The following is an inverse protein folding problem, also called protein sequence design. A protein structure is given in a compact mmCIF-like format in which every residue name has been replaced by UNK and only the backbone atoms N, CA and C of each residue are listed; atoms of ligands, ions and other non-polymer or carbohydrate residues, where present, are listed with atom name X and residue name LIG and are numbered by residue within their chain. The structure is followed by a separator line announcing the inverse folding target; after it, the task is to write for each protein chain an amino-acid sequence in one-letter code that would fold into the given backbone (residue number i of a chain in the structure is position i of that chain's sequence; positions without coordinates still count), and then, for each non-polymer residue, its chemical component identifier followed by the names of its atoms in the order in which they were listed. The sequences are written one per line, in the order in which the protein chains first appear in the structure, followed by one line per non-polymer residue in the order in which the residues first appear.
data_IF_712062818161
#
_entry.id   IF_712062818161
#
_cell.length_a   1.000
_cell.length_b   1.000
_cell.length_c   1.000
_cell.angle_alpha   90.00
_cell.angle_beta   90.00
_cell.angle_gamma   90.00
#
_symmetry.space_group_name_H-M   'P 1'
#
loop_
_entity.id
_entity.type
_entity.pdbx_description
1 polymer ?
#
# COMPACT_ATOMS: atom_id res chain seq x y z
N UNK A 1 31.92 0.27 -7.59
CA UNK A 1 30.98 -1.02 -7.75
C UNK A 1 31.25 -2.66 -8.61
N UNK A 2 31.13 -3.56 -8.42
CA UNK A 2 31.52 -4.61 -9.10
C UNK A 2 30.31 -5.74 -9.62
N UNK A 3 30.31 -6.22 -10.87
CA UNK A 3 29.36 -6.70 -11.39
C UNK A 3 29.39 -8.36 -11.15
N UNK A 4 28.42 -8.58 -9.76
CA UNK A 4 28.48 -9.98 -9.37
C UNK A 4 27.43 -11.24 -10.67
N UNK A 5 26.16 -10.56 -11.18
CA UNK A 5 25.60 -11.53 -11.54
C UNK A 5 24.78 -10.62 -12.85
N UNK A 6 24.40 -11.43 -13.79
CA UNK A 6 23.01 -10.65 -14.88
C UNK A 6 21.85 -11.67 -14.68
N UNK A 7 21.00 -11.72 -14.56
CA UNK A 7 19.70 -12.97 -15.58
C UNK A 7 19.96 -12.86 -16.54
N UNK A 8 19.72 -14.32 -16.91
CA UNK A 8 19.63 -15.19 -18.27
C UNK A 8 18.74 -13.83 -19.41
N UNK A 9 17.80 -13.20 -18.89
CA UNK A 9 16.86 -12.07 -19.62
C UNK A 9 17.53 -11.04 -19.48
N UNK A 10 18.70 -10.73 -19.11
CA UNK A 10 19.29 -9.70 -18.97
C UNK A 10 18.60 -8.14 -17.74
N UNK A 11 17.84 -8.18 -17.75
CA UNK A 11 16.86 -7.45 -17.06
C UNK A 11 16.99 -7.28 -15.21
N UNK A 12 18.06 -8.21 -14.76
CA UNK A 12 18.45 -7.79 -13.59
C UNK A 12 20.01 -7.86 -13.35
N UNK A 13 20.48 -7.29 -12.81
CA UNK A 13 21.99 -7.15 -12.69
C UNK A 13 22.26 -6.90 -11.30
N UNK A 14 23.07 -7.60 -10.38
CA UNK A 14 23.76 -7.96 -8.98
C UNK A 14 25.20 -6.84 -8.81
N UNK A 15 24.84 -6.06 -8.32
CA UNK A 15 26.25 -5.14 -8.38
C UNK A 15 26.48 -5.95 -6.61
N UNK A 16 27.83 -5.46 -6.19
CA UNK A 16 28.65 -5.50 -5.06
C UNK A 16 28.96 -4.03 -4.67
N UNK A 17 29.01 -3.09 -3.40
CA UNK A 17 29.74 -2.38 -3.40
C UNK A 17 30.28 -1.95 -2.22
N UNK A 18 31.75 -2.26 -2.23
CA UNK A 18 32.03 -2.05 -0.85
C UNK A 18 32.57 -0.67 -0.42
N UNK A 19 31.44 -0.54 0.63
CA UNK A 19 32.16 1.26 1.19
C UNK A 19 33.42 1.27 1.70
N UNK A 20 34.65 1.79 1.80
CA UNK A 20 35.30 2.23 2.99
C UNK A 20 34.86 2.74 3.91
N UNK A 21 34.26 3.25 4.18
CA UNK A 21 33.47 3.44 5.27
C UNK A 21 31.88 2.92 5.75
N UNK A 22 31.54 3.31 7.11
CA UNK A 22 30.56 2.33 8.02
C UNK A 22 29.59 2.92 7.48
N UNK A 23 29.61 4.52 6.63
CA UNK A 23 28.41 4.93 6.19
C UNK A 23 28.59 5.39 4.49
N UNK A 24 28.19 5.27 3.61
CA UNK A 24 28.23 6.03 2.09
C UNK A 24 26.95 6.31 1.41
N UNK A 25 27.04 7.23 0.65
CA UNK A 25 26.22 7.61 -0.42
C UNK A 25 26.71 7.37 -1.64
N UNK A 26 25.24 6.15 -1.79
CA UNK A 26 25.27 5.84 -3.42
C UNK A 26 24.71 7.01 -4.17
N UNK A 27 25.02 7.52 -5.62
CA UNK A 27 24.45 8.13 -6.38
C UNK A 27 24.06 7.30 -7.59
N UNK A 28 23.21 6.93 -7.84
CA UNK A 28 22.77 6.21 -9.43
C UNK A 28 21.50 7.02 -10.12
N UNK A 29 22.04 7.23 -11.58
CA UNK A 29 21.35 7.75 -12.58
C UNK A 29 20.95 6.50 -13.41
N UNK A 30 20.03 6.46 -13.94
CA UNK A 30 19.44 5.27 -14.89
C UNK A 30 18.19 6.05 -15.57
N UNK A 31 17.73 5.21 -16.42
CA UNK A 31 16.68 5.86 -17.13
C UNK A 31 16.22 4.66 -18.65
N UNK A 32 15.11 4.65 -19.04
CA UNK A 32 14.35 3.56 -19.78
C UNK A 32 13.53 3.54 -19.57
N UNK A 33 12.61 2.65 -20.32
CA UNK A 33 11.19 1.97 -20.30
C UNK A 33 11.16 0.53 -19.73
N UNK A 34 10.82 0.41 -18.56
CA UNK A 34 10.65 -0.80 -17.72
C UNK A 34 10.06 -1.76 -18.56
N UNK A 35 10.43 -2.65 -18.87
CA UNK A 35 9.83 -3.83 -19.50
C UNK A 35 9.08 -4.73 -18.11
N UNK A 36 7.98 -5.44 -18.14
CA UNK A 36 7.12 -5.87 -17.63
C UNK A 36 6.94 -7.28 -17.48
N UNK A 37 7.62 -8.30 -17.13
CA UNK A 37 7.09 -9.96 -17.59
C UNK A 37 5.88 -10.16 -17.60
N UNK A 38 4.93 -10.44 -18.36
CA UNK A 38 3.54 -10.98 -18.41
C UNK A 38 2.92 -11.48 -17.31
N UNK A 39 3.32 -11.56 -16.15
CA UNK A 39 3.41 -12.49 -15.36
C UNK A 39 2.12 -11.24 -14.60
N UNK A 40 0.96 -12.26 -14.56
CA UNK A 40 -0.17 -11.53 -13.48
C UNK A 40 -0.58 -12.09 -12.02
N UNK A 41 -0.30 -11.20 -11.19
CA UNK A 41 -0.74 -11.77 -9.69
C UNK A 41 -2.13 -11.88 -9.42
N UNK A 42 -2.68 -12.46 -8.50
CA UNK A 42 -4.15 -12.79 -7.83
C UNK A 42 -4.71 -11.52 -8.31
N UNK A 43 -5.88 -11.58 -8.72
CA UNK A 43 -6.55 -10.46 -9.45
C UNK A 43 -6.21 -9.58 -10.60
N UNK A 44 -5.79 -10.40 -11.24
CA UNK A 44 -4.84 -10.46 -13.21
C UNK A 44 -4.18 -8.77 -12.63
N UNK A 45 -3.65 -7.77 -11.40
CA UNK A 45 -2.88 -6.97 -11.38
C UNK A 45 -1.68 -7.52 -12.58
N UNK A 46 -0.99 -6.80 -12.92
CA UNK A 46 0.57 -6.82 -13.72
C UNK A 46 1.37 -6.75 -12.46
N UNK A 47 2.68 -7.17 -13.07
CA UNK A 47 4.14 -6.68 -12.01
C UNK A 47 4.27 -5.77 -11.99
N UNK A 48 4.08 -5.03 -12.74
CA UNK A 48 3.97 -3.82 -13.05
C UNK A 48 3.04 -2.88 -14.03
N UNK A 49 3.37 -1.63 -14.21
CA UNK A 49 2.30 -1.08 -15.15
C UNK A 49 2.61 0.52 -15.37
N UNK A 50 2.67 1.02 -16.70
CA UNK A 50 3.70 1.78 -16.78
C UNK A 50 3.12 2.70 -18.58
N UNK A 51 2.21 2.92 -18.16
CA UNK A 51 1.30 3.68 -19.25
C UNK A 51 0.40 4.76 -19.36
N UNK A 52 -0.47 4.81 -20.17
CA UNK A 52 -1.54 6.05 -20.39
C UNK A 52 -2.95 5.85 -19.63
N UNK A 53 -2.98 4.79 -18.79
CA UNK A 53 -3.86 4.59 -18.25
C UNK A 53 -3.57 4.65 -16.70
N UNK A 54 -2.56 4.52 -16.53
CA UNK A 54 -2.09 4.98 -14.81
C UNK A 54 -0.47 3.82 -14.94
N UNK A 55 -0.14 4.12 -13.78
CA UNK A 55 1.55 3.55 -13.24
C UNK A 55 1.23 2.81 -11.71
N UNK A 56 1.22 1.93 -11.92
CA UNK A 56 1.33 1.18 -10.31
C UNK A 56 3.00 0.45 -10.77
N UNK A 57 3.69 0.19 -9.52
CA UNK A 57 5.37 0.01 -9.81
C UNK A 57 5.47 -0.22 -7.63
N UNK A 58 5.92 -1.72 -7.67
CA UNK A 58 6.59 -1.99 -6.62
C UNK A 58 7.65 -2.40 -6.75
N UNK A 59 8.72 -3.32 -5.36
CA UNK A 59 10.13 -3.81 -5.65
C UNK A 59 9.97 -4.79 -6.62
N UNK A 60 8.38 -5.52 -6.86
CA UNK A 60 8.72 -6.49 -7.86
C UNK A 60 8.84 -6.59 -9.34
N UNK A 61 8.65 -5.04 -9.91
CA UNK A 61 8.86 -3.82 -11.16
C UNK A 61 10.33 -3.85 -11.25
N UNK A 62 11.16 -3.74 -10.35
CA UNK A 62 12.66 -3.36 -10.00
C UNK A 62 12.78 -1.88 -10.87
N UNK A 63 11.95 -1.40 -10.51
CA UNK A 63 11.92 0.25 -11.26
C UNK A 63 13.20 1.15 -10.21
N UNK A 64 13.36 0.45 -8.92
CA UNK A 64 13.99 1.16 -8.07
C UNK A 64 15.48 0.25 -7.71
N UNK A 65 17.04 0.45 -7.61
CA UNK A 65 17.54 -0.35 -7.27
C UNK A 65 17.11 -1.36 -5.86
N UNK A 66 17.47 -2.48 -5.63
CA UNK A 66 16.45 -3.27 -4.88
C UNK A 66 17.73 -3.24 -3.76
N UNK A 67 18.07 -3.24 -2.28
CA UNK A 67 19.17 -3.50 -1.35
C UNK A 67 18.24 -4.84 -0.83
N UNK A 68 19.15 -5.77 -0.46
CA UNK A 68 19.22 -6.82 0.68
C UNK A 68 18.50 -6.43 2.06
N UNK A 69 17.96 -5.50 2.27
CA UNK A 69 17.50 -5.22 3.72
C UNK A 69 16.29 -4.30 3.36
N UNK A 70 15.68 -3.98 4.67
CA UNK A 70 14.32 -2.66 4.31
C UNK A 70 15.22 -1.38 4.38
N UNK A 71 14.19 -1.05 3.73
CA UNK A 71 13.99 0.27 3.04
C UNK A 71 14.14 1.64 4.67
N UNK A 72 14.72 2.40 4.95
CA UNK A 72 14.80 2.85 6.49
C UNK A 72 13.48 4.20 6.07
N UNK A 73 13.86 4.98 5.18
CA UNK A 73 13.07 6.06 4.98
C UNK A 73 13.34 6.63 3.58
N UNK A 74 12.16 7.29 3.52
CA UNK A 74 12.40 7.96 1.72
C UNK A 74 11.80 9.18 1.85
N UNK A 75 12.70 9.56 0.85
CA UNK A 75 12.44 11.41 0.11
C UNK A 75 12.01 10.79 -1.66
N UNK A 76 10.73 10.97 -1.71
CA UNK A 76 10.17 10.47 -3.05
C UNK A 76 9.78 11.81 -3.65
N UNK A 77 10.39 12.53 -5.09
CA UNK A 77 9.85 13.33 -6.07
C UNK A 77 9.39 13.29 -7.47
N UNK A 78 8.41 13.02 -7.45
CA UNK A 78 7.64 12.58 -8.70
C UNK A 78 7.46 13.63 -9.68
N UNK A 79 7.46 13.70 -11.25
CA UNK A 79 6.94 14.31 -11.59
C UNK A 79 5.97 13.97 -12.71
N UNK A 80 4.46 13.92 -12.76
CA UNK A 80 3.77 13.32 -13.52
C UNK A 80 2.99 14.09 -14.55
N UNK A 81 2.56 13.85 -15.76
CA UNK A 81 1.63 14.31 -16.74
C UNK A 81 0.36 15.00 -16.31
N UNK A 82 0.15 16.45 -16.72
CA UNK A 82 -0.40 17.37 -16.39
C UNK A 82 -2.36 16.83 -16.03
N UNK A 83 -2.65 17.06 -15.00
CA UNK A 83 -3.92 16.73 -14.48
C UNK A 83 -3.75 15.01 -13.77
N UNK A 84 -2.25 14.48 -13.74
CA UNK A 84 -2.02 13.32 -12.89
C UNK A 84 -1.87 13.53 -11.52
N UNK A 85 -2.02 12.32 -10.65
CA UNK A 85 -1.79 12.32 -9.44
C UNK A 85 -0.92 11.52 -8.79
N UNK A 86 0.08 11.39 -8.00
CA UNK A 86 0.61 10.61 -7.48
C UNK A 86 0.64 9.65 -6.23
N UNK A 87 0.26 8.58 -5.92
CA UNK A 87 0.35 8.31 -4.70
C UNK A 87 1.66 7.14 -3.91
N UNK A 88 2.10 7.25 -3.41
CA UNK A 88 3.10 6.29 -2.49
C UNK A 88 2.98 6.46 -0.60
N UNK A 89 3.89 5.84 -0.52
CA UNK A 89 4.08 5.36 1.18
C UNK A 89 4.40 7.36 1.61
N UNK A 90 4.12 6.90 3.22
CA UNK A 90 4.38 8.38 4.15
C UNK A 90 3.70 9.37 3.72
N UNK A 91 3.89 10.62 3.85
CA UNK A 91 3.26 12.09 4.08
C UNK A 91 3.26 12.65 2.76
N UNK A 92 2.53 13.84 2.06
CA UNK A 92 2.16 13.90 0.96
C UNK A 92 2.66 15.35 0.91
N UNK A 93 3.63 16.28 -0.10
CA UNK A 93 3.21 17.65 -0.02
C UNK A 93 3.83 17.91 -1.43
N UNK A 94 3.62 19.04 -1.87
CA UNK A 94 3.60 19.45 -3.59
C UNK A 94 4.82 20.96 -3.11
N UNK A 95 5.29 20.76 -4.07
CA UNK A 95 5.93 22.06 -4.36
C UNK A 95 5.88 22.47 -5.98
N UNK A 96 6.01 23.47 -6.77
CA UNK A 96 5.45 23.50 -8.51
C UNK A 96 4.77 22.17 -8.99
N UNK A 97 5.29 21.84 -9.90
CA UNK A 97 4.97 20.35 -10.64
C UNK A 97 5.92 19.58 -10.33
N UNK A 98 5.99 19.31 -8.82
CA UNK A 98 6.62 18.32 -7.69
C UNK A 98 5.95 17.81 -6.48
N UNK A 99 5.33 16.45 -7.02
CA UNK A 99 4.93 15.69 -5.86
C UNK A 99 5.58 15.09 -4.85
N UNK A 100 5.35 15.30 -3.84
CA UNK A 100 7.01 14.78 -2.85
C UNK A 100 6.11 13.96 -1.89
N UNK A 101 6.53 12.87 -1.62
CA UNK A 101 6.62 11.37 -0.57
C UNK A 101 6.76 11.71 0.05
N UNK A 102 7.43 11.53 2.08
CA UNK A 102 7.76 11.24 2.40
C UNK A 102 7.89 10.63 3.83
N UNK A 103 8.74 9.24 4.27
CA UNK A 103 8.64 8.82 5.02
C UNK A 103 9.57 8.43 6.14
N UNK A 104 9.61 8.22 7.61
CA UNK A 104 10.65 8.09 8.16
C UNK A 104 10.49 6.35 9.02
N UNK A 105 9.70 5.92 8.17
CA UNK A 105 8.96 4.87 9.10
C UNK A 105 9.79 3.39 8.13
N UNK A 106 10.23 2.67 8.26
CA UNK A 106 10.50 1.50 7.49
C UNK A 106 9.39 0.91 6.70
N UNK A 107 10.00 0.18 6.19
CA UNK A 107 8.83 -0.56 4.61
C UNK A 107 9.58 -1.33 3.43
N UNK A 108 9.08 -1.86 3.24
CA UNK A 108 9.32 -3.42 2.74
C UNK A 108 9.63 -2.97 1.29
N UNK A 109 9.26 -2.48 0.57
CA UNK A 109 9.03 -1.78 -0.58
C UNK A 109 8.66 -0.51 -1.06
N UNK A 110 9.07 0.14 -2.02
CA UNK A 110 8.70 1.77 -2.71
C UNK A 110 7.72 1.28 -3.90
N UNK A 111 6.30 1.79 -3.04
CA UNK A 111 5.44 2.18 -3.82
C UNK A 111 5.15 3.13 -5.05
N UNK A 112 4.99 3.47 -6.53
CA UNK A 112 4.47 3.90 -7.13
C UNK A 112 3.17 4.01 -7.76
N UNK A 113 1.99 4.48 -7.85
CA UNK A 113 0.78 4.83 -8.26
C UNK A 113 0.24 5.99 -9.06
N UNK A 114 0.37 6.09 -10.13
CA UNK A 114 0.22 6.99 -10.39
C UNK A 114 -1.17 7.36 -11.67
N UNK A 115 -2.29 8.44 -11.90
CA UNK A 115 -2.78 8.35 -12.53
C UNK A 115 -3.87 9.71 -12.70
N UNK A 116 -4.90 9.52 -13.49
CA UNK A 116 -5.80 10.90 -13.52
C UNK A 116 -6.83 10.62 -12.22
N UNK A 117 -6.38 10.55 -11.02
CA UNK A 117 -6.89 10.77 -9.47
C UNK A 117 -7.56 12.13 -9.27
N UNK A 118 -9.07 12.09 -8.42
CA UNK A 118 -8.92 13.46 -8.50
C UNK A 118 -9.36 12.78 -6.73
N UNK A 119 -8.75 13.86 -5.94
CA UNK A 119 -8.67 13.86 -4.51
C UNK A 119 -9.27 14.49 -3.29
N UNK A 120 -10.21 13.68 -2.82
CA UNK A 120 -11.02 13.98 -1.92
C UNK A 120 -9.75 14.06 -0.13
N UNK A 121 -10.07 14.79 0.59
CA UNK A 121 -9.38 14.73 1.58
C UNK A 121 -10.34 14.71 2.62
N UNK A 122 -9.93 14.87 4.14
CA UNK A 122 -10.20 15.31 5.50
C UNK A 122 -8.85 15.40 6.43
N UNK A 123 -8.87 16.19 7.26
CA UNK A 123 -8.13 15.56 8.34
C UNK A 123 -8.39 15.25 9.59
N UNK A 124 -7.89 14.11 10.06
CA UNK A 124 -8.09 13.66 11.11
C UNK A 124 -6.38 13.75 12.31
N UNK A 125 -6.80 14.59 13.38
CA UNK A 125 -6.42 15.06 14.21
C UNK A 125 -4.86 15.35 13.29
N UNK A 126 -3.70 14.65 13.35
CA UNK A 126 -2.11 15.18 12.46
C UNK A 126 -1.69 13.67 11.43
N UNK A 127 -3.23 13.19 11.09
CA UNK A 127 -3.48 12.00 10.21
C UNK A 127 -3.78 12.58 9.05
N UNK A 128 -3.73 12.84 7.67
CA UNK A 128 -4.67 12.67 6.52
C UNK A 128 -4.88 11.87 6.19
N UNK A 129 -6.20 11.71 5.93
CA UNK A 129 -7.36 10.94 5.29
C UNK A 129 -7.36 11.31 3.81
N UNK A 130 -7.22 10.12 2.80
CA UNK A 130 -7.63 10.74 1.28
C UNK A 130 -8.49 9.72 0.81
N UNK A 131 -9.12 9.67 -0.41
CA UNK A 131 -9.71 8.94 -1.15
C UNK A 131 -9.92 9.34 -2.87
N UNK A 132 -8.57 8.74 -3.38
CA UNK A 132 -8.36 9.23 -5.18
C UNK A 132 -9.15 7.99 -5.98
N UNK A 133 -10.08 8.57 -6.40
CA UNK A 133 -11.15 8.20 -7.75
C UNK A 133 -10.35 8.53 -8.89
N UNK A 134 -10.63 7.58 -9.95
CA UNK A 134 -10.43 7.44 -11.29
C UNK A 134 -11.40 8.17 -12.10
N UNK A 135 -12.45 8.88 -11.52
CA UNK A 135 -13.58 9.83 -11.94
C UNK A 135 -14.46 10.51 -10.55
N UNK A 136 -15.28 11.46 -10.83
CA UNK A 136 -16.16 12.27 -10.45
C UNK A 136 -17.06 11.72 -9.58
N UNK A 137 -16.71 11.02 -8.06
CA UNK A 137 -17.99 10.61 -7.36
C UNK A 137 -17.79 10.91 -5.71
N UNK A 138 -18.03 12.13 -5.26
CA UNK A 138 -17.38 12.69 -4.03
C UNK A 138 -18.68 11.72 -3.39
N UNK A 139 -19.64 11.27 -3.67
CA UNK A 139 -20.56 10.63 -2.68
C UNK A 139 -19.92 9.48 -2.06
N UNK A 140 -18.92 8.89 -3.66
CA UNK A 140 -18.23 7.91 -2.68
C UNK A 140 -17.17 7.81 -1.99
N UNK A 141 -16.46 9.13 -2.50
CA UNK A 141 -15.54 9.40 -0.92
C UNK A 141 -15.66 9.62 0.22
N UNK A 142 -16.91 10.46 0.26
CA UNK A 142 -17.30 10.63 1.52
C UNK A 142 -17.65 9.51 2.02
N UNK A 143 -18.19 8.21 1.63
CA UNK A 143 -18.82 7.34 2.55
C UNK A 143 -17.48 6.27 3.18
N UNK A 144 -16.47 6.22 2.31
CA UNK A 144 -15.03 6.23 3.11
C UNK A 144 -14.90 6.85 4.15
N UNK A 145 -14.45 8.61 3.88
CA UNK A 145 -14.23 9.34 4.64
C UNK A 145 -15.00 9.52 5.85
N UNK A 146 -16.17 9.13 5.92
CA UNK A 146 -16.98 9.27 7.17
C UNK A 146 -16.60 8.55 8.26
N UNK A 147 -15.71 6.90 7.85
CA UNK A 147 -15.97 6.28 9.03
C UNK A 147 -14.30 5.66 8.77
N UNK A 148 -13.37 6.08 8.39
CA UNK A 148 -11.98 6.03 8.34
C UNK A 148 -11.25 6.25 9.57
N UNK A 149 -11.49 7.90 9.52
CA UNK A 149 -11.51 8.29 11.51
C UNK A 149 -11.37 7.20 12.77
N UNK A 150 -12.79 6.84 12.55
CA UNK A 150 -13.21 5.92 14.08
C UNK A 150 -12.82 4.61 13.63
N UNK A 151 -11.67 4.26 12.62
CA UNK A 151 -11.23 2.71 12.84
C UNK A 151 -9.85 3.28 13.28
N UNK A 152 -9.20 4.34 12.55
CA UNK A 152 -7.88 4.67 13.24
C UNK A 152 -7.94 4.58 14.64
N UNK A 153 -8.60 5.79 15.53
CA UNK A 153 -9.34 5.79 16.60
C UNK A 153 -9.46 5.03 17.49
N UNK A 154 -10.14 3.74 17.10
CA UNK A 154 -10.43 2.38 17.73
C UNK A 154 -9.36 1.21 18.04
N UNK A 155 -8.33 1.10 16.66
CA UNK A 155 -7.11 0.47 16.62
C UNK A 155 -6.26 1.12 17.55
N UNK A 156 -5.69 2.73 17.22
CA UNK A 156 -4.95 3.36 18.27
C UNK A 156 -5.23 2.99 19.99
N UNK A 157 -6.53 3.26 20.26
CA UNK A 157 -7.06 2.53 21.69
C UNK A 157 -6.40 1.19 22.12
N UNK A 158 -6.88 -0.31 21.17
CA UNK A 158 -6.26 -1.03 21.34
C UNK A 158 -5.16 -1.31 20.96
N UNK A 159 -4.05 -0.81 20.22
CA UNK A 159 -2.81 -1.95 19.68
C UNK A 159 -1.59 -0.76 20.00
N UNK A 160 -1.80 0.68 20.02
CA UNK A 160 -1.08 1.80 19.99
C UNK A 160 -1.12 2.90 18.87
N UNK A 161 -0.63 4.20 18.92
CA UNK A 161 -0.61 5.01 18.18
C UNK A 161 -0.83 4.76 16.89
N UNK A 162 -1.55 5.18 15.42
CA UNK A 162 -1.37 4.80 14.14
C UNK A 162 -0.11 5.21 13.28
N UNK A 163 0.79 3.99 13.00
CA UNK A 163 1.78 4.78 13.07
C UNK A 163 2.50 5.70 11.65
N UNK A 164 1.28 6.07 10.66
CA UNK A 164 1.89 6.91 9.59
C UNK A 164 1.05 8.14 9.98
N UNK A 165 1.45 9.09 9.07
CA UNK A 165 0.91 10.44 8.83
C UNK A 165 -0.42 10.36 7.77
N UNK A 166 -0.57 9.76 7.21
CA UNK A 166 -2.07 9.69 6.50
C UNK A 166 -2.23 8.45 6.30
N UNK A 167 -3.73 8.19 5.60
CA UNK A 167 -4.11 6.86 5.14
C UNK A 167 -5.24 7.34 3.91
N UNK A 168 -4.76 6.19 2.76
CA UNK A 168 -5.51 6.46 1.46
C UNK A 168 -6.33 5.59 1.13
N UNK A 169 -7.25 5.69 0.45
CA UNK A 169 -8.21 4.41 -0.32
C UNK A 169 -7.72 4.85 -1.61
N UNK A 170 -7.45 4.26 -2.80
CA UNK A 170 -7.20 4.67 -3.62
C UNK A 170 -7.85 3.29 -4.84
N UNK A 171 -8.53 4.22 -5.82
CA UNK A 171 -9.37 3.14 -6.93
C UNK A 171 -8.25 2.52 -7.77
N UNK A 172 -8.46 1.28 -8.15
CA UNK A 172 -8.07 0.51 -7.98
C UNK A 172 -8.58 -0.16 -9.62
N UNK A 173 -8.12 0.08 -11.17
CA UNK A 173 -8.57 -0.32 -11.99
C UNK A 173 -9.09 -2.18 -12.15
N UNK A 174 -8.19 -3.15 -11.55
CA UNK A 174 -7.44 -4.18 -11.40
C UNK A 174 -8.95 -4.60 -9.94
N UNK A 175 -9.38 -5.44 -9.86
CA UNK A 175 -10.48 -6.03 -9.10
C UNK A 175 -9.78 -6.68 -8.09
N UNK A 176 -8.92 -5.58 -6.92
CA UNK A 176 -7.92 -6.40 -6.10
C UNK A 176 -8.55 -5.46 -4.58
N UNK A 177 -7.32 -6.17 -3.72
CA UNK A 177 -7.77 -5.56 -2.17
C UNK A 177 -6.16 -5.73 -2.26
N UNK A 178 -5.75 -4.67 -1.70
CA UNK A 178 -4.14 -4.58 -1.52
C UNK A 178 -4.23 -3.55 -0.29
N UNK A 179 -3.32 -3.81 1.05
CA UNK A 179 -2.79 -3.11 1.95
C UNK A 179 -1.61 -2.86 1.70
N UNK A 180 -1.25 -1.77 1.69
CA UNK A 180 0.13 -1.06 1.55
C UNK A 180 0.85 -0.23 2.93
N UNK A 181 1.59 0.24 3.04
CA UNK A 181 2.14 1.29 4.09
C UNK A 181 1.46 2.26 3.61
N UNK A 182 0.36 2.83 4.65
CA UNK A 182 -0.19 4.35 4.92
C UNK A 182 -1.48 4.27 3.60
N UNK A 183 -1.78 3.37 3.00
CA UNK A 183 -2.62 3.25 1.98
C UNK A 183 -3.20 1.89 1.58
N UNK A 184 -4.55 1.59 1.00
CA UNK A 184 -4.88 0.76 0.02
C UNK A 184 -5.40 1.08 -1.45
N UNK A 185 -5.41 -0.14 -1.89
CA UNK A 185 -5.68 -0.14 -3.39
C UNK A 185 -7.04 -1.55 -3.02
N UNK A 186 -8.13 -0.60 -3.62
CA UNK A 186 -9.72 -1.05 -3.56
C UNK A 186 -9.84 -1.11 -5.06
N UNK A 187 -10.16 -2.18 -5.84
CA UNK A 187 -10.62 -2.27 -7.03
C UNK A 187 -12.09 -1.24 -7.46
N UNK A 188 -12.05 -1.50 -8.50
CA UNK A 188 -13.63 -0.11 -9.18
C UNK A 188 -14.49 -0.23 -8.37
N UNK A 189 -14.63 -1.55 -9.16
CA UNK A 189 -16.12 -2.47 -8.43
C UNK A 189 -16.39 -2.80 -6.76
N UNK A 190 -15.40 -2.92 -6.54
CA UNK A 190 -15.03 -3.58 -4.92
C UNK A 190 -15.56 -2.24 -4.24
N UNK A 191 -14.90 -1.46 -4.35
CA UNK A 191 -14.96 -0.03 -3.76
C UNK A 191 -16.66 0.47 -4.10
N UNK A 192 -17.24 0.28 -4.68
CA UNK A 192 -19.14 0.77 -4.76
C UNK A 192 -19.71 0.07 -4.09
N UNK A 193 -19.52 -1.32 -4.14
CA UNK A 193 -20.18 -2.00 -3.28
C UNK A 193 -20.71 -1.42 -1.24
N UNK A 194 -21.92 -1.27 -1.51
CA UNK A 194 -22.26 -0.53 0.07
C UNK A 194 -21.43 -0.73 1.09
N UNK A 195 -21.47 -2.27 1.46
CA UNK A 195 -21.06 -2.92 2.48
C UNK A 195 -19.13 -2.91 3.02
N UNK A 196 -18.46 -2.67 1.58
CA UNK A 196 -16.65 -2.48 2.06
C UNK A 196 -16.31 -1.53 2.75
N UNK A 197 -16.99 -0.13 3.13
CA UNK A 197 -16.27 0.82 4.16
C UNK A 197 -16.48 0.15 5.03
N UNK A 198 -17.53 -1.08 5.47
CA UNK A 198 -18.06 -1.56 6.75
C UNK A 198 -17.03 -2.23 7.15
N UNK A 199 -16.75 -3.18 6.46
CA UNK A 199 -15.94 -4.81 6.60
C UNK A 199 -14.78 -4.61 5.90
N UNK A 200 -14.55 -4.46 4.32
CA UNK A 200 -13.06 -4.80 3.95
C UNK A 200 -12.18 -3.82 4.61
N UNK A 201 -13.08 -2.14 4.48
CA UNK A 201 -11.71 -1.14 5.47
C UNK A 201 -11.33 -1.31 6.65
N UNK A 202 -11.72 -1.86 7.43
CA UNK A 202 -10.92 -2.17 8.84
C UNK A 202 -10.41 -2.88 8.76
N UNK A 203 -10.49 -3.72 8.07
CA UNK A 203 -9.31 -4.76 7.83
C UNK A 203 -7.88 -4.49 6.90
N UNK A 204 -8.44 -3.85 6.32
CA UNK A 204 -7.35 -2.87 5.62
C UNK A 204 -6.26 -1.93 6.36
N UNK A 205 -7.44 -1.17 6.83
CA UNK A 205 -6.38 -0.11 7.70
C UNK A 205 -5.94 -0.97 8.75
N UNK A 206 -6.17 -1.89 9.74
CA UNK A 206 -5.02 -2.76 10.60
C UNK A 206 -4.52 -3.12 10.16
N UNK A 207 -4.03 -3.35 8.60
CA UNK A 207 -2.74 -4.18 8.56
C UNK A 207 -1.69 -2.51 8.56
N UNK A 208 -2.03 -1.58 8.48
CA UNK A 208 -1.21 -0.73 9.23
C UNK A 208 0.02 -0.72 10.20
N UNK A 209 -0.90 -1.87 11.13
CA UNK A 209 -0.40 -2.23 12.55
C UNK A 209 0.74 -3.30 12.04
N UNK A 210 -0.53 -4.83 11.23
CA UNK A 210 0.09 -5.99 11.40
C UNK A 210 0.01 -5.89 9.84
N UNK A 211 1.31 -6.32 9.27
CA UNK A 211 2.29 -6.55 8.30
C UNK A 211 2.80 -5.46 7.80
N UNK A 212 2.36 -4.39 8.05
CA UNK A 212 3.40 -3.25 7.55
C UNK A 212 4.04 -2.23 8.68
N UNK A 213 3.40 -1.99 9.76
CA UNK A 213 4.11 -1.69 11.03
C UNK A 213 5.14 -2.89 11.70
N UNK A 214 4.45 -3.66 11.43
CA UNK A 214 5.15 -4.90 12.35
C UNK A 214 5.14 -6.26 11.31
N UNK A 215 6.19 -6.53 11.08
CA UNK A 215 6.48 -7.15 9.43
C UNK A 215 6.62 -8.85 10.14
N UNK A 216 6.20 -9.71 8.60
CA UNK A 216 5.91 -10.72 8.66
C UNK A 216 7.14 -11.85 8.60
N UNK A 217 7.32 -12.49 9.43
CA UNK A 217 8.56 -13.63 8.99
C UNK A 217 7.53 -14.56 7.85
N UNK A 218 7.04 -15.05 7.15
CA UNK A 218 6.68 -15.99 6.17
C UNK A 218 7.12 -17.54 6.33
N UNK A 219 7.91 -17.39 6.59
CA UNK A 219 8.60 -18.99 6.89
C UNK A 219 7.75 -19.23 8.24
N UNK A 220 7.61 -18.65 8.69
CA UNK A 220 6.71 -19.19 10.42
C UNK A 220 5.58 -18.90 9.83
N UNK A 221 4.76 -18.97 9.39
CA UNK A 221 3.75 -18.80 8.85
C UNK A 221 2.79 -17.45 8.83
N UNK A 222 1.71 -17.03 8.07
CA UNK A 222 1.05 -15.22 8.35
C UNK A 222 0.18 -15.42 9.32
N UNK A 223 0.61 -15.11 10.87
CA UNK A 223 0.16 -14.11 12.21
C UNK A 223 -0.85 -13.20 11.74
N UNK A 224 -0.40 -12.37 10.85
CA UNK A 224 -1.12 -10.98 10.44
C UNK A 224 -2.59 -11.35 10.08
N UNK A 225 -2.26 -12.36 9.06
CA UNK A 225 -3.89 -12.19 8.39
C UNK A 225 -4.83 -12.81 9.16
N UNK A 226 -4.41 -13.71 10.43
CA UNK A 226 -5.48 -14.16 11.13
C UNK A 226 -5.40 -13.17 12.36
N UNK A 227 -4.55 -12.47 12.99
CA UNK A 227 -5.26 -11.19 14.01
C UNK A 227 -5.84 -10.08 13.11
N UNK A 228 -5.59 -9.98 11.79
CA UNK A 228 -6.49 -9.08 11.15
C UNK A 228 -7.69 -9.16 11.18
N UNK A 229 -8.23 -10.63 10.83
CA UNK A 229 -9.49 -11.27 10.64
C UNK A 229 -9.94 -11.30 12.05
N UNK A 230 -9.19 -11.22 13.26
CA UNK A 230 -9.94 -11.84 14.55
C UNK A 230 -10.31 -10.16 14.95
N UNK A 231 -9.59 -9.04 14.95
CA UNK A 231 -9.46 -7.59 15.71
C UNK A 231 -10.59 -6.83 14.60
N UNK A 232 -10.65 -7.39 12.84
CA UNK A 232 -11.55 -6.64 11.95
C UNK A 232 -12.34 -7.46 11.81
N UNK A 233 -12.37 -8.14 11.02
CA UNK A 233 -13.60 -9.08 10.53
C UNK A 233 -14.61 -9.52 11.55
N UNK A 234 -14.00 -10.33 12.45
CA UNK A 234 -14.60 -10.78 13.67
C UNK A 234 -15.15 -9.84 14.66
N UNK A 235 -15.00 -8.59 14.53
CA UNK A 235 -15.01 -7.25 15.47
C UNK A 235 -16.39 -6.69 14.67
N UNK A 236 -16.15 -6.59 13.70
CA UNK A 236 -17.04 -6.62 12.77
C UNK A 236 -18.83 -7.02 12.91
N UNK A 237 -18.16 -8.76 13.17
CA UNK A 237 -19.48 -9.01 13.21
C UNK A 237 -19.99 -9.39 14.18
N UNK A 238 -19.07 -9.54 15.46
CA UNK A 238 -19.56 -9.69 16.71
C UNK A 238 -20.04 -8.02 17.27
N UNK A 239 -20.26 -6.70 16.63
CA UNK A 239 -21.11 -5.81 16.61
C UNK A 239 -22.62 -6.28 16.14
N UNK A 240 -22.79 -6.58 15.22
CA UNK A 240 -23.86 -7.01 14.71
C UNK A 240 -24.57 -8.23 15.04
N UNK A 241 -23.87 -8.96 16.24
CA UNK A 241 -24.47 -10.08 17.30
C UNK A 241 -24.08 -11.09 16.57
N UNK A 242 -23.02 -11.28 15.79
CA UNK A 242 -22.95 -12.22 14.82
C UNK A 242 -21.50 -13.12 14.77
N UNK A 243 -20.65 -12.52 15.99
CA UNK A 243 -19.63 -13.08 16.03
C UNK A 243 -19.38 -14.37 16.52
N UNK A 244 -20.60 -15.21 17.43
CA UNK A 244 -20.17 -16.38 17.86
C UNK A 244 -20.51 -17.30 15.90
N UNK A 245 -20.87 -17.16 15.31
CA UNK A 245 -21.36 -17.32 13.93
C UNK A 245 -20.29 -17.85 13.18
N UNK A 246 -19.51 -16.35 13.21
CA UNK A 246 -18.21 -15.86 12.97
C UNK A 246 -17.27 -16.72 13.29
N UNK A 247 -16.75 -17.32 14.67
CA UNK A 247 -16.07 -18.21 14.91
C UNK A 247 -15.76 -19.53 14.94
N UNK A 248 -17.55 -20.12 14.55
CA UNK A 248 -17.48 -21.51 14.14
C UNK A 248 -17.50 -21.45 12.93
N UNK A 249 -18.04 -20.32 11.64
CA UNK A 249 -17.68 -20.92 10.27
C UNK A 249 -16.13 -21.09 10.51
N UNK A 250 -14.93 -19.93 10.79
CA UNK A 250 -13.41 -19.88 11.12
C UNK A 250 -13.25 -21.49 11.40
N UNK A 251 -13.78 -21.96 12.58
CA UNK A 251 -13.71 -23.26 13.09
C UNK A 251 -13.75 -24.66 12.09
N UNK A 252 -15.13 -24.26 11.10
CA UNK A 252 -15.44 -25.83 10.30
C UNK A 252 -14.77 -25.38 9.19
N UNK A 253 -13.85 -24.40 8.66
CA UNK A 253 -13.19 -24.47 7.69
C UNK A 253 -11.48 -24.95 8.19
N UNK A 254 -11.10 -25.12 9.49
CA UNK A 254 -10.02 -25.53 10.05
C UNK A 254 -10.01 -27.47 9.75
N UNK A 255 -11.07 -27.65 10.08
CA UNK A 255 -11.59 -29.25 10.15
C UNK A 255 -11.78 -29.65 9.14
N UNK A 256 -11.77 -29.22 8.00
CA UNK A 256 -11.39 -30.08 6.46
C UNK A 256 -10.19 -29.05 5.68
#
# INVERSE_FOLDING_TARGET
LETLNRSSDGLRVAYRATPERRSAILTLRYHGRPQFAGVRTLGGMPQGELGRKGVYLDASSAWYPLFDAPVGGMDLDVTVPDGWQSISVGARSEHADIQRWTTDQPHDSLYLIAGPYQRHARKHGDIDLSVWLLGDDAALAERYLAVMGDYIDHYSRLIGAYPYRKFAVVENRYQTGFGMPSFTLLGSRVMRLPFIPFTSLPHEILHNWWGNGVWIDYRRGNWSEGLTAYLADHWVQERQGKGDHYRLTALHRYSH
#
